data_IF_460007199369
#
_entry.id   IF_460007199369
#
_cell.length_a   1.000
_cell.length_b   1.000
_cell.length_c   1.000
_cell.angle_alpha   90.00
_cell.angle_beta   90.00
_cell.angle_gamma   90.00
#
_symmetry.space_group_name_H-M   'P 1'
#
loop_
_entity.id
_entity.type
_entity.pdbx_description
1 polymer ?
#
# COMPACT_ATOMS: atom_id res chain seq x y z
N UNK A 1 1.63 -11.06 -17.06
CA UNK A 1 1.38 -10.71 -18.39
C UNK A 1 2.86 -9.77 -18.75
N UNK A 2 3.80 -10.04 -19.60
CA UNK A 2 4.75 -9.39 -20.00
C UNK A 2 4.31 -9.24 -20.82
N UNK A 3 4.26 -7.67 -21.17
CA UNK A 3 4.11 -6.41 -21.90
C UNK A 3 5.54 -6.21 -22.85
N UNK A 4 5.93 -7.26 -24.12
CA UNK A 4 6.73 -7.28 -24.70
C UNK A 4 7.08 -5.88 -25.43
N UNK A 5 7.81 -4.62 -25.08
CA UNK A 5 8.00 -3.60 -25.81
C UNK A 5 9.20 -4.02 -27.15
N UNK A 6 8.76 -4.22 -28.51
CA UNK A 6 9.32 -4.54 -29.73
C UNK A 6 10.98 -3.78 -29.50
N UNK A 7 11.24 -2.91 -28.72
CA UNK A 7 12.53 -1.90 -28.95
C UNK A 7 13.24 -1.86 -27.83
N UNK A 8 13.21 -2.72 -26.76
CA UNK A 8 13.99 -2.76 -25.27
C UNK A 8 14.27 -3.90 -25.82
N UNK A 9 16.19 -3.74 -25.46
CA UNK A 9 17.35 -4.79 -25.85
C UNK A 9 16.60 -6.09 -24.53
N UNK A 10 17.49 -6.80 -25.24
CA UNK A 10 17.35 -8.44 -24.59
C UNK A 10 17.78 -8.73 -23.03
N UNK A 11 18.67 -7.95 -22.79
CA UNK A 11 19.07 -7.42 -21.29
C UNK A 11 18.41 -7.37 -20.27
N UNK A 12 17.21 -6.66 -20.54
CA UNK A 12 15.88 -6.22 -19.45
C UNK A 12 14.33 -7.20 -19.41
N UNK A 13 14.49 -8.28 -20.06
CA UNK A 13 13.74 -9.32 -19.68
C UNK A 13 13.97 -9.90 -17.83
N UNK A 14 12.89 -9.32 -17.87
CA UNK A 14 12.16 -9.65 -16.40
C UNK A 14 11.88 -11.13 -16.37
N UNK A 15 13.26 -11.80 -16.09
CA UNK A 15 13.12 -13.92 -15.76
C UNK A 15 11.86 -13.89 -14.66
N UNK A 16 10.91 -13.50 -14.99
CA UNK A 16 9.73 -14.56 -14.56
C UNK A 16 10.15 -15.70 -14.31
N UNK A 17 10.63 -16.52 -13.34
CA UNK A 17 10.47 -17.95 -13.65
C UNK A 17 10.10 -18.89 -14.03
N UNK A 18 10.56 -19.27 -15.39
CA UNK A 18 9.72 -19.92 -16.25
C UNK A 18 9.33 -21.49 -15.22
N UNK A 19 8.98 -21.42 -14.07
CA UNK A 19 8.74 -22.57 -13.46
C UNK A 19 7.47 -21.69 -12.18
N UNK A 20 6.25 -21.98 -13.58
CA UNK A 20 5.60 -21.78 -13.18
C UNK A 20 4.98 -23.46 -12.28
N UNK A 21 4.99 -23.78 -11.34
CA UNK A 21 4.95 -25.07 -10.84
C UNK A 21 3.55 -25.84 -11.83
N UNK A 22 4.03 -27.34 -12.11
CA UNK A 22 3.09 -27.94 -13.12
C UNK A 22 1.66 -27.58 -11.98
N UNK A 23 0.52 -27.01 -12.34
CA UNK A 23 -0.59 -26.77 -11.62
C UNK A 23 -1.21 -28.23 -12.05
N UNK A 24 -1.73 -28.91 -11.08
CA UNK A 24 -2.50 -30.24 -11.63
C UNK A 24 -4.06 -29.89 -11.50
N UNK A 25 -4.33 -28.85 -11.72
CA UNK A 25 -5.73 -28.47 -11.83
C UNK A 25 -5.64 -27.54 -13.30
N UNK A 26 -6.63 -27.75 -13.61
CA UNK A 26 -7.61 -26.88 -14.99
C UNK A 26 -7.43 -25.14 -14.08
N UNK A 27 -6.65 -24.20 -14.71
CA UNK A 27 -6.54 -22.91 -14.19
C UNK A 27 -7.58 -22.12 -14.73
N UNK A 28 -8.89 -22.28 -14.57
CA UNK A 28 -9.35 -21.04 -15.34
C UNK A 28 -8.78 -19.60 -15.75
N UNK A 29 -8.82 -19.52 -17.14
CA UNK A 29 -8.48 -18.72 -17.80
C UNK A 29 -8.91 -17.29 -17.96
N UNK A 30 -8.58 -16.36 -18.67
CA UNK A 30 -9.86 -14.83 -19.38
C UNK A 30 -8.84 -14.49 -20.41
N UNK A 31 -9.40 -14.26 -21.42
CA UNK A 31 -8.75 -13.82 -22.36
C UNK A 31 -8.58 -12.29 -22.51
N UNK A 32 -7.24 -11.58 -22.48
CA UNK A 32 -6.72 -9.82 -22.57
C UNK A 32 -6.16 -9.95 -23.50
N UNK A 33 -6.83 -9.10 -24.49
CA UNK A 33 -6.26 -8.29 -25.85
C UNK A 33 -5.80 -10.03 -26.36
N UNK A 34 -6.12 -10.70 -26.29
CA UNK A 34 -6.16 -11.99 -27.21
C UNK A 34 -5.34 -13.15 -26.78
N UNK A 35 -4.71 -12.84 -25.29
CA UNK A 35 -4.14 -13.58 -24.39
C UNK A 35 -4.66 -14.02 -23.31
N UNK A 36 -4.14 -15.65 -23.25
CA UNK A 36 -4.90 -16.62 -22.60
C UNK A 36 -4.09 -16.06 -21.09
N UNK A 37 -4.82 -15.96 -20.03
CA UNK A 37 -4.34 -15.15 -18.75
C UNK A 37 -5.08 -15.88 -17.53
N UNK A 38 -4.39 -15.70 -16.66
CA UNK A 38 -5.08 -15.79 -15.50
C UNK A 38 -6.35 -15.31 -14.92
N UNK A 39 -7.24 -15.43 -13.90
CA UNK A 39 -7.82 -14.04 -13.70
C UNK A 39 -7.15 -13.62 -12.48
N UNK A 40 -7.63 -12.09 -11.95
CA UNK A 40 -7.41 -11.29 -11.35
C UNK A 40 -7.10 -11.90 -10.57
N UNK A 41 -7.88 -12.10 -9.25
CA UNK A 41 -7.83 -13.32 -7.90
C UNK A 41 -6.33 -14.18 -8.08
N UNK A 42 -6.59 -14.95 -8.90
CA UNK A 42 -5.51 -15.97 -9.25
C UNK A 42 -3.93 -15.67 -9.48
N UNK A 43 -4.26 -14.88 -9.87
CA UNK A 43 -2.94 -14.10 -10.41
C UNK A 43 -2.34 -13.27 -8.86
N UNK A 44 -3.13 -12.69 -7.93
CA UNK A 44 -2.49 -11.84 -7.05
C UNK A 44 -2.64 -13.19 -5.81
N UNK A 45 -3.17 -14.09 -5.45
CA UNK A 45 -2.57 -15.13 -4.68
C UNK A 45 -1.39 -16.15 -5.35
N UNK A 46 -1.06 -15.89 -6.65
CA UNK A 46 0.46 -16.56 -7.17
C UNK A 46 1.54 -15.55 -6.80
N UNK A 47 1.26 -14.32 -6.85
CA UNK A 47 2.59 -13.41 -6.87
C UNK A 47 2.79 -13.41 -5.09
N UNK A 48 1.58 -12.79 -3.90
CA UNK A 48 1.64 -13.12 -2.91
C UNK A 48 2.59 -13.86 -2.02
N UNK A 49 2.06 -15.45 -2.90
CA UNK A 49 2.86 -16.65 -1.64
C UNK A 49 4.28 -16.48 -2.48
N UNK A 50 4.85 -15.85 -4.01
CA UNK A 50 6.36 -15.95 -4.01
C UNK A 50 6.80 -14.70 -3.88
N UNK A 51 6.17 -13.67 -3.35
CA UNK A 51 6.77 -12.59 -2.85
C UNK A 51 7.35 -12.09 -1.60
N UNK A 52 7.31 -11.04 -0.86
CA UNK A 52 7.64 -10.76 0.34
C UNK A 52 6.66 -10.11 1.00
N UNK A 53 6.45 -9.76 1.89
CA UNK A 53 5.04 -9.49 2.99
C UNK A 53 4.69 -8.06 2.28
N UNK A 54 5.94 -7.37 1.64
CA UNK A 54 5.13 -5.62 1.38
C UNK A 54 4.93 -5.93 -0.05
N UNK A 55 5.79 -6.54 -1.08
CA UNK A 55 4.99 -6.76 -2.28
C UNK A 55 3.47 -7.34 -2.14
N UNK A 56 3.53 -8.51 -1.26
CA UNK A 56 2.10 -9.41 -0.90
C UNK A 56 0.91 -8.54 -1.22
N UNK A 57 1.29 -7.80 0.20
CA UNK A 57 0.29 -6.46 0.91
C UNK A 57 -0.18 -5.78 -0.67
N UNK A 58 0.82 -5.21 -1.04
CA UNK A 58 0.68 -4.46 -2.14
C UNK A 58 -0.32 -4.56 -3.32
N UNK A 59 -0.22 -5.75 -3.35
CA UNK A 59 -1.00 -6.92 -4.14
C UNK A 59 -2.57 -7.09 -4.41
N UNK A 60 -2.69 -7.33 -2.68
CA UNK A 60 -4.09 -8.24 -2.39
C UNK A 60 -4.96 -6.13 -2.09
N UNK A 61 -4.17 -5.26 -1.19
CA UNK A 61 -4.93 -4.08 -1.27
C UNK A 61 -5.17 -3.55 -2.96
N UNK A 62 -4.65 -3.72 -3.99
CA UNK A 62 -4.89 -3.39 -5.02
C UNK A 62 -6.06 -3.85 -5.88
N UNK A 63 -5.97 -5.26 -5.48
CA UNK A 63 -7.72 -5.98 -5.83
C UNK A 63 -8.39 -5.45 -5.30
N UNK A 64 -8.52 -5.29 -3.90
CA UNK A 64 -9.47 -5.08 -3.10
C UNK A 64 -10.03 -3.89 -3.64
N UNK A 65 -8.96 -2.72 -4.21
CA UNK A 65 -9.42 -1.40 -4.31
C UNK A 65 -10.22 -1.86 -5.67
N UNK A 66 -9.60 -2.76 -6.65
CA UNK A 66 -10.51 -3.00 -7.73
C UNK A 66 -11.65 -4.01 -7.60
N UNK A 67 -12.31 -3.77 -6.65
CA UNK A 67 -13.59 -4.22 -6.33
C UNK A 67 -14.04 -5.77 -6.33
N UNK A 68 -11.91 -6.49 -6.05
CA UNK A 68 -12.44 -8.01 -5.93
C UNK A 68 -12.80 -8.32 -4.48
N UNK A 69 -13.32 -9.52 -4.48
CA UNK A 69 -13.85 -9.69 -2.90
C UNK A 69 -12.79 -10.41 -2.03
N UNK A 70 -12.69 -10.23 -0.86
CA UNK A 70 -11.72 -10.81 -0.29
C UNK A 70 -12.16 -12.23 0.28
N UNK A 71 -13.35 -13.46 0.10
CA UNK A 71 -13.52 -13.92 0.69
C UNK A 71 -13.17 -14.94 -1.08
N UNK A 72 -12.71 -14.25 -2.80
CA UNK A 72 -12.54 -14.99 -3.53
C UNK A 72 -10.97 -15.30 -3.22
N UNK A 73 -10.37 -14.25 -2.49
CA UNK A 73 -8.59 -14.54 -2.72
C UNK A 73 -8.75 -15.32 -1.64
N UNK A 74 -9.76 -15.95 -0.14
CA UNK A 74 -9.34 -16.40 0.70
C UNK A 74 -9.51 -17.76 0.39
N UNK A 75 -10.32 -18.27 -0.55
CA UNK A 75 -10.89 -19.52 -1.08
C UNK A 75 -10.20 -19.87 -2.03
N UNK A 76 -9.67 -18.82 -2.92
CA UNK A 76 -8.64 -18.94 -3.94
C UNK A 76 -7.15 -19.51 -3.08
N UNK A 77 -6.50 -18.85 -1.91
CA UNK A 77 -5.77 -19.64 -1.42
C UNK A 77 -5.69 -20.54 -0.64
N UNK A 78 -6.67 -20.81 0.01
CA UNK A 78 -6.93 -22.44 0.43
C UNK A 78 -7.11 -23.44 -0.47
N UNK A 79 -6.97 -22.97 -1.67
CA UNK A 79 -7.18 -24.17 -3.12
C UNK A 79 -6.25 -24.82 -3.04
N UNK A 80 -5.03 -23.64 -2.45
CA UNK A 80 -3.48 -24.18 -3.04
C UNK A 80 -2.90 -25.60 -3.03
N UNK A 81 -2.68 -26.84 -3.27
CA UNK A 81 -1.44 -27.56 -2.82
C UNK A 81 -0.78 -27.15 -1.99
N UNK A 82 -0.38 -25.88 -2.48
CA UNK A 82 1.20 -25.84 -1.23
C UNK A 82 1.08 -25.33 0.00
N UNK A 83 1.52 -25.88 1.35
CA UNK A 83 1.33 -25.36 2.34
C UNK A 83 2.15 -23.62 2.64
N UNK A 84 3.37 -23.46 1.99
CA UNK A 84 4.10 -22.63 2.03
C UNK A 84 3.62 -20.82 1.81
N UNK A 85 3.94 -20.35 2.53
CA UNK A 85 3.60 -19.12 2.18
C UNK A 85 2.06 -19.10 2.78
N UNK A 86 1.09 -19.88 2.43
CA UNK A 86 -0.29 -19.50 2.80
C UNK A 86 -0.52 -19.15 4.31
N UNK A 87 -0.15 -19.21 5.34
CA UNK A 87 -0.41 -18.36 6.68
C UNK A 87 0.11 -17.07 6.63
N UNK A 88 1.32 -16.73 6.23
CA UNK A 88 1.64 -15.28 5.77
C UNK A 88 0.89 -14.97 5.03
N UNK A 89 0.51 -14.84 3.74
CA UNK A 89 -0.84 -14.22 2.83
C UNK A 89 -2.14 -14.45 3.18
N UNK A 90 -2.34 -15.07 4.26
CA UNK A 90 -3.46 -15.39 5.29
C UNK A 90 -3.88 -14.20 6.22
N UNK A 91 -2.64 -13.99 6.87
CA UNK A 91 -2.29 -12.96 7.55
C UNK A 91 -2.31 -11.71 7.22
N UNK A 92 -1.61 -11.40 5.70
CA UNK A 92 -1.29 -10.08 5.09
C UNK A 92 -3.34 -10.28 4.59
N UNK A 93 -4.06 -10.92 3.95
CA UNK A 93 -5.29 -10.68 3.73
C UNK A 93 -5.93 -9.85 4.63
N UNK A 94 -5.74 -10.39 6.22
CA UNK A 94 -6.63 -10.17 6.96
C UNK A 94 -5.84 -8.06 7.14
N UNK A 95 -4.99 -8.12 7.05
CA UNK A 95 -4.61 -6.67 7.00
C UNK A 95 -4.62 -5.80 5.90
N UNK A 96 -4.80 -6.15 4.23
CA UNK A 96 -5.72 -5.65 3.64
C UNK A 96 -6.45 -4.97 3.53
N UNK A 97 -6.71 -4.07 2.83
CA UNK A 97 -7.86 -3.00 2.69
C UNK A 97 -7.89 -2.28 1.14
N UNK A 98 -9.23 -1.91 0.73
CA UNK A 98 -9.28 -1.82 -0.01
C UNK A 98 -9.79 -0.22 -0.80
N UNK A 99 -9.44 0.44 0.76
CA UNK A 99 -9.56 2.10 0.87
C UNK A 99 -7.89 2.36 0.26
N UNK A 100 -6.86 1.75 0.83
CA UNK A 100 -5.37 1.46 0.36
C UNK A 100 -5.27 2.49 -1.16
N UNK A 101 -4.72 3.40 -1.56
CA UNK A 101 -4.79 4.19 -2.68
C UNK A 101 -3.59 3.89 -2.94
N UNK A 102 -2.20 3.46 -2.60
CA UNK A 102 -1.09 3.54 -3.16
C UNK A 102 -0.20 2.37 -2.55
N UNK A 103 0.77 2.14 -3.51
CA UNK A 103 1.91 1.23 -2.65
C UNK A 103 2.58 1.61 -1.22
N UNK A 104 2.70 2.98 -1.33
CA UNK A 104 3.54 3.53 -0.11
C UNK A 104 2.57 3.19 0.76
N UNK A 105 1.36 4.05 0.54
CA UNK A 105 0.22 3.83 1.75
C UNK A 105 0.06 1.62 2.20
N UNK A 106 0.25 0.95 1.47
CA UNK A 106 0.45 -0.50 1.82
C UNK A 106 1.40 -0.24 3.05
N UNK A 107 2.32 -0.14 2.59
CA UNK A 107 3.83 -0.39 3.06
C UNK A 107 3.86 0.30 4.23
N UNK A 108 3.12 1.56 4.60
CA UNK A 108 3.42 2.36 5.81
C UNK A 108 2.06 1.55 7.02
N UNK A 109 1.55 1.21 6.31
CA UNK A 109 0.30 0.42 7.36
C UNK A 109 0.98 -0.90 7.42
N UNK A 110 1.69 -1.52 6.45
CA UNK A 110 2.29 -2.75 7.33
C UNK A 110 3.52 -2.56 8.30
N UNK A 111 3.97 -1.25 7.92
CA UNK A 111 4.98 -0.70 9.45
C UNK A 111 4.54 -0.64 9.97
N UNK A 112 3.30 0.57 10.04
CA UNK A 112 2.56 0.59 11.48
C UNK A 112 1.79 -0.74 12.01
N UNK A 113 1.41 -1.64 11.72
CA UNK A 113 1.46 -2.86 12.03
C UNK A 113 2.17 -3.89 12.89
N UNK A 114 3.77 -3.82 11.83
CA UNK A 114 4.51 -4.82 12.72
C UNK A 114 5.02 -4.27 13.55
N UNK A 115 5.31 -2.57 13.70
CA UNK A 115 5.75 -1.79 14.75
C UNK A 115 4.45 -2.16 16.10
N UNK A 116 3.52 -3.09 16.28
CA UNK A 116 2.62 -3.12 17.29
C UNK A 116 1.38 -2.10 17.21
N UNK A 117 1.23 -0.70 16.62
CA UNK A 117 0.67 0.34 16.36
C UNK A 117 -1.15 -0.56 16.61
N UNK A 118 -1.86 0.44 17.24
CA UNK A 118 -3.35 0.44 16.68
C UNK A 118 -3.81 0.64 15.27
N UNK A 119 -5.03 -0.13 14.92
CA UNK A 119 -5.02 -0.33 13.49
C UNK A 119 -5.81 1.61 13.28
N UNK A 120 -5.27 2.03 12.42
CA UNK A 120 -5.45 3.41 12.08
C UNK A 120 -7.28 3.24 11.35
N UNK A 121 -7.87 4.33 11.40
CA UNK A 121 -8.98 4.86 10.19
C UNK A 121 -8.22 4.90 8.99
N UNK A 122 -8.54 4.02 7.94
CA UNK A 122 -8.32 4.39 6.42
C UNK A 122 -8.74 5.48 5.55
N UNK A 123 -8.27 6.64 4.78
CA UNK A 123 -8.75 7.56 4.41
C UNK A 123 -9.79 8.29 4.89
N UNK A 124 -9.13 8.66 6.42
CA UNK A 124 -10.42 9.51 7.38
C UNK A 124 -10.88 10.85 6.82
N UNK A 125 -12.21 11.38 6.94
CA UNK A 125 -12.71 12.47 6.29
C UNK A 125 -12.75 13.40 7.73
N UNK A 126 -12.16 14.54 8.22
CA UNK A 126 -12.30 15.74 8.36
C UNK A 126 -13.27 16.37 8.23
N UNK A 127 -14.81 16.68 8.67
CA UNK A 127 -15.85 17.46 8.76
C UNK A 127 -15.73 18.71 9.91
N UNK A 128 -16.18 19.64 9.43
CA UNK A 128 -16.34 21.07 10.02
C UNK A 128 -18.39 21.81 9.73
N UNK A 129 -18.82 21.71 10.47
CA UNK A 129 -20.61 22.08 10.14
C UNK A 129 -20.66 21.15 8.69
N UNK A 130 -20.33 20.22 8.86
CA UNK A 130 -21.03 19.33 7.44
C UNK A 130 -19.87 19.19 6.20
N UNK A 131 -19.10 20.16 5.85
CA UNK A 131 -18.03 20.17 5.02
C UNK A 131 -17.06 19.84 5.80
N UNK A 132 -16.54 18.46 4.01
CA UNK A 132 -14.99 17.99 4.79
C UNK A 132 -13.87 18.72 4.02
N UNK A 133 -12.94 19.11 5.48
CA UNK A 133 -11.77 19.84 5.32
C UNK A 133 -10.75 19.60 4.68
N UNK A 134 -10.68 17.98 5.32
CA UNK A 134 -9.22 17.43 4.85
C UNK A 134 -9.29 15.93 5.03
N UNK A 135 -9.07 15.04 3.87
CA UNK A 135 -9.07 13.80 4.11
C UNK A 135 -7.85 13.56 4.35
N UNK A 136 -7.41 12.21 5.07
CA UNK A 136 -5.87 11.88 5.67
C UNK A 136 -5.71 10.32 5.64
N UNK A 137 -4.53 10.07 5.15
CA UNK A 137 -4.47 8.29 4.56
C UNK A 137 -4.77 7.64 6.01
N UNK A 138 -4.43 7.70 7.28
CA UNK A 138 -3.89 7.32 8.59
C UNK A 138 -4.89 8.18 9.72
N UNK A 139 -5.63 7.62 10.25
CA UNK A 139 -6.22 8.44 11.67
C UNK A 139 -6.19 7.63 12.49
N UNK A 140 -5.08 8.10 13.86
CA UNK A 140 -4.98 7.35 15.46
C UNK A 140 -5.93 8.34 16.36
N UNK A 141 -7.51 7.94 16.28
CA UNK A 141 -8.11 9.01 17.20
C UNK A 141 -7.98 9.08 18.67
N UNK A 142 -7.16 7.67 19.12
CA UNK A 142 -7.55 7.88 20.45
C UNK A 142 -5.80 8.42 20.79
N UNK A 143 -4.83 8.39 19.93
CA UNK A 143 -3.36 8.93 20.20
C UNK A 143 -3.76 10.54 19.60
N UNK A 144 -5.03 10.91 18.41
CA UNK A 144 -4.75 12.06 18.10
C UNK A 144 -4.09 12.58 17.02
N UNK A 145 -3.72 11.45 16.41
CA UNK A 145 -2.59 11.36 14.96
C UNK A 145 -2.65 11.12 14.09
N UNK A 146 -2.40 11.79 12.59
CA UNK A 146 -2.70 11.48 11.65
C UNK A 146 -1.00 11.36 11.15
N UNK A 147 -1.27 10.29 10.32
CA UNK A 147 -0.21 9.85 9.49
C UNK A 147 -0.51 10.07 7.56
N UNK A 148 -0.01 10.88 7.09
CA UNK A 148 0.09 10.56 5.49
C UNK A 148 1.66 10.10 5.52
N UNK A 149 0.98 9.50 3.52
CA UNK A 149 2.48 8.73 2.72
C UNK A 149 2.73 10.03 1.55
N UNK A 150 3.73 10.37 1.73
CA UNK A 150 4.02 11.16 0.61
C UNK A 150 5.09 10.57 -0.51
N UNK A 151 4.52 10.05 -1.32
CA UNK A 151 5.19 9.65 -2.78
C UNK A 151 6.09 10.58 -3.22
N UNK A 152 6.91 11.52 -2.87
CA UNK A 152 7.87 12.50 -3.95
C UNK A 152 8.11 12.25 -5.20
N UNK A 153 7.47 11.35 -5.54
CA UNK A 153 7.58 11.13 -7.34
C UNK A 153 6.85 12.43 -7.99
N UNK A 154 5.64 13.21 -7.36
CA UNK A 154 5.19 14.04 -7.59
C UNK A 154 5.72 15.36 -8.31
N UNK A 155 6.86 15.50 -7.45
CA UNK A 155 7.48 16.42 -7.93
C UNK A 155 8.86 16.31 -8.58
N UNK A 156 9.07 15.02 -9.23
CA UNK A 156 10.42 15.06 -10.29
C UNK A 156 9.90 15.10 -11.66
N UNK A 157 8.69 14.51 -12.14
CA UNK A 157 8.08 14.43 -13.30
C UNK A 157 7.55 15.56 -13.21
N UNK A 158 7.96 16.26 -14.66
CA UNK A 158 6.96 17.68 -15.06
C UNK A 158 5.61 17.68 -15.58
N UNK A 159 5.02 16.87 -15.32
CA UNK A 159 3.72 16.54 -15.80
C UNK A 159 2.68 17.18 -14.36
N UNK A 160 2.97 18.88 -14.72
CA UNK A 160 1.63 19.91 -14.19
C UNK A 160 0.38 19.07 -14.97
N UNK A 161 -0.49 18.67 -14.43
CA UNK A 161 -1.67 18.62 -14.74
C UNK A 161 -2.46 19.15 -14.45
N UNK A 162 -2.41 20.66 -15.01
CA UNK A 162 -3.78 21.56 -14.69
C UNK A 162 -2.64 22.77 -14.67
N UNK A 163 -3.36 24.34 -14.73
CA UNK A 163 -2.81 25.26 -14.78
C UNK A 163 -2.31 25.99 -13.30
N UNK A 164 -1.75 24.96 -12.25
CA UNK A 164 -1.16 25.51 -11.32
C UNK A 164 0.18 25.72 -11.78
N UNK A 165 0.90 26.00 -10.79
CA UNK A 165 2.42 26.77 -10.73
C UNK A 165 2.90 25.47 -9.61
N UNK A 166 3.86 25.39 -9.93
CA UNK A 166 5.10 24.49 -8.93
C UNK A 166 4.83 24.92 -7.21
N UNK A 167 4.47 26.29 -6.95
CA UNK A 167 4.52 27.17 -6.41
C UNK A 167 3.10 27.38 -5.48
N UNK A 168 1.75 27.44 -6.55
CA UNK A 168 0.67 26.72 -5.62
C UNK A 168 0.33 25.81 -5.27
N UNK A 169 1.11 25.25 -5.90
CA UNK A 169 0.57 23.31 -4.99
C UNK A 169 1.68 23.45 -3.92
N UNK A 170 2.69 24.09 -4.10
CA UNK A 170 2.99 23.83 -2.06
C UNK A 170 2.10 24.86 -1.50
N UNK A 171 1.60 25.66 -2.27
CA UNK A 171 0.97 26.92 -0.69
C UNK A 171 -0.19 26.16 -0.15
N UNK A 172 -0.93 25.68 -1.65
CA UNK A 172 -2.45 24.55 -1.03
C UNK A 172 -1.70 23.59 -0.41
N UNK A 173 -0.60 22.86 -0.36
CA UNK A 173 -0.58 21.84 0.67
C UNK A 173 -0.28 22.24 2.01
N UNK A 174 0.48 23.82 2.28
CA UNK A 174 0.81 23.89 3.46
C UNK A 174 -0.88 24.52 3.88
N UNK A 175 -1.18 25.09 3.11
CA UNK A 175 -3.00 25.31 3.50
C UNK A 175 -3.76 24.17 4.19
N UNK A 176 -3.64 23.03 3.45
CA UNK A 176 -4.28 22.08 3.92
C UNK A 176 -3.29 21.22 5.13
N UNK A 177 -2.03 20.87 5.42
CA UNK A 177 -1.67 20.85 6.60
C UNK A 177 -2.15 21.63 7.79
N UNK A 178 -2.05 23.10 7.73
CA UNK A 178 -1.97 24.01 8.61
C UNK A 178 -4.02 23.71 8.82
N UNK A 179 -4.99 23.21 8.11
CA UNK A 179 -6.07 22.86 8.50
C UNK A 179 -6.38 21.29 8.76
N UNK A 180 -5.69 20.52 8.30
CA UNK A 180 -5.37 19.10 9.15
C UNK A 180 -5.03 19.54 10.76
N UNK A 181 -3.85 20.56 10.91
CA UNK A 181 -3.54 20.75 12.57
C UNK A 181 -4.68 21.42 13.35
N UNK A 182 -4.88 22.17 12.64
CA UNK A 182 -6.60 23.31 13.54
C UNK A 182 -7.45 22.52 13.39
N UNK A 183 -7.77 20.85 13.24
CA UNK A 183 -8.65 20.07 13.86
C UNK A 183 -8.85 19.69 15.03
N UNK A 184 -10.06 20.40 15.74
CA UNK A 184 -9.89 19.39 17.16
C UNK A 184 -9.97 17.85 17.67
N UNK A 185 -8.68 17.88 18.20
CA UNK A 185 -8.00 16.62 18.10
C UNK A 185 -7.24 16.08 17.94
N UNK A 186 -7.34 16.14 16.42
CA UNK A 186 -5.56 16.27 16.30
C UNK A 186 -4.58 16.89 17.27
N UNK A 187 -3.65 15.97 17.52
CA UNK A 187 -2.19 16.03 18.74
C UNK A 187 -1.14 16.20 17.50
N UNK A 188 -0.93 15.22 16.66
CA UNK A 188 0.47 14.85 16.22
C UNK A 188 0.11 14.83 14.59
N UNK A 189 1.15 15.00 13.76
CA UNK A 189 0.81 14.99 12.08
C UNK A 189 2.26 14.37 11.69
N UNK A 190 2.33 13.06 11.41
CA UNK A 190 3.43 12.19 10.72
C UNK A 190 3.17 12.12 9.26
N UNK A 191 4.66 12.29 8.34
CA UNK A 191 4.34 12.34 6.98
C UNK A 191 5.39 11.32 6.48
N UNK A 192 5.24 10.21 6.18
CA UNK A 192 6.14 8.97 5.74
C UNK A 192 6.45 9.53 4.08
N UNK A 193 7.86 8.65 3.76
CA UNK A 193 8.21 8.44 2.32
C UNK A 193 8.95 7.16 1.92
N UNK A 194 8.98 7.49 0.57
CA UNK A 194 9.60 6.13 0.62
C UNK A 194 10.55 5.52 1.40
N UNK A 195 11.75 6.42 1.53
CA UNK A 195 13.11 5.77 2.43
C UNK A 195 12.21 5.05 3.87
N UNK A 196 11.44 5.58 4.31
CA UNK A 196 11.29 5.75 5.52
C UNK A 196 10.69 4.64 5.60
N UNK A 197 9.67 3.83 4.99
CA UNK A 197 8.87 3.00 4.60
C UNK A 197 9.52 1.88 4.23
N UNK A 198 10.60 1.63 4.00
CA UNK A 198 11.14 0.85 3.30
C UNK A 198 12.38 -0.30 4.05
N UNK A 199 12.51 -1.44 4.40
CA UNK A 199 13.25 -2.28 5.06
C UNK A 199 14.58 -1.22 5.64
N UNK A 200 15.34 -1.16 6.98
CA UNK A 200 15.76 -0.67 7.59
C UNK A 200 15.70 1.59 7.56
N UNK A 201 14.67 1.53 6.96
CA UNK A 201 13.89 3.18 7.25
C UNK A 201 13.72 3.50 8.69
N UNK A 202 13.72 5.13 8.74
CA UNK A 202 13.48 5.69 10.09
C UNK A 202 12.23 5.80 10.22
N UNK A 203 10.87 5.14 9.55
CA UNK A 203 9.84 5.37 10.02
C UNK A 203 9.43 5.03 11.54
N UNK A 204 9.97 4.61 12.55
CA UNK A 204 9.35 4.17 14.03
C UNK A 204 10.12 5.23 14.68
N UNK A 205 10.77 6.23 14.37
CA UNK A 205 11.12 7.64 14.62
C UNK A 205 10.07 8.15 14.10
N UNK A 206 10.17 8.26 13.33
CA UNK A 206 8.79 10.07 12.57
C UNK A 206 7.67 9.13 13.32
N UNK A 207 7.05 8.12 13.26
CA UNK A 207 5.84 8.12 14.16
C UNK A 207 5.72 8.34 15.30
N UNK A 208 7.10 7.86 16.26
CA UNK A 208 6.60 8.14 17.43
C UNK A 208 7.35 9.50 17.82
N UNK A 209 8.05 10.20 17.44
CA UNK A 209 7.69 11.86 17.77
C UNK A 209 6.30 12.59 17.00
N UNK A 210 5.87 12.18 16.40
CA UNK A 210 4.43 12.22 16.20
C UNK A 210 3.53 11.66 17.33
N UNK A 211 3.87 11.11 18.28
CA UNK A 211 2.75 10.64 19.61
C UNK A 211 2.82 9.73 19.58
N UNK A 212 2.89 8.35 18.91
CA UNK A 212 2.15 7.06 18.84
C UNK A 212 3.05 6.21 19.06
N UNK A 213 2.77 5.92 19.89
CA UNK A 213 3.07 4.35 20.92
C UNK A 213 4.20 3.46 20.74
N UNK A 214 4.76 3.83 19.48
CA UNK A 214 6.20 3.25 19.12
C UNK A 214 7.15 2.64 19.97
N UNK A 215 7.65 1.22 20.17
CA UNK A 215 8.44 0.77 20.77
C UNK A 215 9.82 1.43 20.77
N UNK A 216 10.60 1.61 22.29
CA UNK A 216 11.59 2.60 22.00
C UNK A 216 12.95 1.58 21.01
N UNK A 217 13.09 0.20 21.27
CA UNK A 217 13.43 -0.64 20.62
C UNK A 217 13.30 -0.66 19.25
N UNK A 218 12.08 -0.21 18.81
CA UNK A 218 12.04 0.13 17.17
C UNK A 218 12.94 1.34 16.60
N UNK A 219 13.99 1.06 16.28
CA UNK A 219 14.86 2.41 15.53
C UNK A 219 14.53 2.21 14.09
N UNK A 220 14.10 1.04 13.66
CA UNK A 220 14.52 0.95 12.08
C UNK A 220 13.41 0.66 11.30
N UNK A 221 12.48 0.24 10.20
CA UNK A 221 11.38 -0.28 9.75
C UNK A 221 11.76 -1.57 9.55
N UNK A 222 11.14 -2.38 9.97
CA UNK A 222 11.42 -4.18 9.97
C UNK A 222 11.50 -4.73 8.69
N UNK A 223 12.25 -5.67 8.44
CA UNK A 223 12.70 -6.39 7.13
C UNK A 223 11.53 -7.34 7.00
N UNK A 224 10.76 -7.21 5.82
CA UNK A 224 9.56 -8.10 5.70
C UNK A 224 9.84 -9.31 4.15
#
# INVERSE_FOLDING_TARGET
>A
VALTDPTRDRAQRLRFSDKVPARGRDVATVLIDGVETTDLVTTAIDVALRSDRGHALVILDAVLRRGGDRHDLLAELESRPTRRGVQRVRALLELADGRIESAGESLALLVMHDLGLPRPELQHEFSVDGRCIARVDFWFPEQGVVVEFDGLVKYRAGEVRGARTAEEVVIAEKFREDAVRAVPGVRGVARLIWREVLPGGDAPITLRRSGLPVPLASRTTPTW
#
